data_IF_223822641060
#
_entry.id   IF_223822641060
#
_cell.length_a   1.000
_cell.length_b   1.000
_cell.length_c   1.000
_cell.angle_alpha   90.00
_cell.angle_beta   90.00
_cell.angle_gamma   90.00
#
_symmetry.space_group_name_H-M   'P 1'
#
loop_
_entity.id
_entity.type
_entity.pdbx_description
1 polymer ?
#
# COMPACT_ATOMS: atom_id res chain seq x y z
N UNK A 1 -1.85 13.59 1.70
CA UNK A 1 -2.46 12.95 2.71
C UNK A 1 -4.24 13.12 2.79
N UNK A 2 -4.47 14.02 1.96
CA UNK A 2 -5.92 14.47 2.36
C UNK A 2 -6.70 13.15 1.68
N UNK A 3 -6.27 12.49 0.75
CA UNK A 3 -7.05 11.77 -0.62
C UNK A 3 -6.87 10.19 0.71
N UNK A 4 -6.07 10.06 1.54
CA UNK A 4 -6.53 8.42 2.16
C UNK A 4 -7.56 8.56 3.17
N UNK A 5 -7.59 10.10 3.90
CA UNK A 5 -8.46 10.44 5.11
C UNK A 5 -9.87 10.68 4.85
N UNK A 6 -9.91 11.82 3.60
CA UNK A 6 -11.10 11.64 2.85
C UNK A 6 -11.98 10.45 2.51
N UNK A 7 -11.12 9.46 1.62
CA UNK A 7 -11.63 7.94 1.40
C UNK A 7 -12.14 7.42 2.64
N UNK A 8 -11.13 7.17 3.81
CA UNK A 8 -11.66 6.38 4.74
C UNK A 8 -13.24 6.91 5.43
N UNK A 9 -13.21 8.63 5.66
CA UNK A 9 -14.17 8.86 6.25
C UNK A 9 -15.47 8.80 5.42
N UNK A 10 -15.16 8.79 4.12
CA UNK A 10 -16.17 8.32 3.32
C UNK A 10 -17.03 6.79 2.99
N UNK A 11 -16.27 6.04 3.61
CA UNK A 11 -16.27 4.63 3.82
C UNK A 11 -16.82 4.19 5.23
N UNK A 12 -16.62 4.82 5.86
CA UNK A 12 -17.00 4.80 7.23
C UNK A 12 -18.85 5.61 7.51
N UNK A 13 -18.87 6.47 6.38
CA UNK A 13 -20.33 7.11 6.34
C UNK A 13 -20.78 6.13 5.26
N UNK A 14 -20.34 5.13 4.59
CA UNK A 14 -21.38 4.36 3.78
C UNK A 14 -21.05 2.13 5.09
N UNK A 15 -21.01 2.39 6.08
CA UNK A 15 -20.72 1.33 6.96
C UNK A 15 -19.44 0.38 6.54
N UNK A 16 -19.08 1.02 6.05
CA UNK A 16 -17.60 0.21 5.93
C UNK A 16 -16.98 0.10 7.09
N UNK A 17 -16.52 -1.31 7.80
CA UNK A 17 -15.78 -1.79 8.52
C UNK A 17 -14.16 -1.64 8.29
N UNK A 18 -13.74 -0.50 9.59
CA UNK A 18 -12.50 0.08 8.31
C UNK A 18 -11.11 -0.38 9.71
N UNK A 19 -9.73 -0.37 9.67
CA UNK A 19 -8.80 -0.84 10.80
C UNK A 19 -8.78 0.32 11.41
N UNK A 20 -8.82 0.75 12.74
CA UNK A 20 -8.28 1.78 13.70
C UNK A 20 -7.00 2.05 14.28
N UNK A 21 -6.18 2.37 12.82
CA UNK A 21 -4.81 2.27 12.81
C UNK A 21 -4.89 3.33 11.99
N UNK A 22 -3.49 4.50 12.67
CA UNK A 22 -2.69 5.76 11.82
C UNK A 22 -2.40 4.94 10.85
N UNK A 23 -2.96 6.00 9.41
CA UNK A 23 -2.22 5.68 8.14
C UNK A 23 -0.33 5.88 8.37
N UNK A 24 0.08 5.10 7.72
CA UNK A 24 1.12 5.57 7.72
C UNK A 24 1.74 5.17 5.86
N UNK A 25 1.90 6.07 4.70
CA UNK A 25 2.10 5.88 3.77
C UNK A 25 3.47 4.81 3.55
N UNK A 26 3.30 3.84 3.20
CA UNK A 26 4.53 2.47 2.51
C UNK A 26 4.25 1.35 1.75
N UNK A 27 5.34 1.20 1.64
CA UNK A 27 5.13 -0.30 0.57
C UNK A 27 5.45 -1.22 1.29
N UNK A 28 4.70 -2.68 0.61
CA UNK A 28 5.43 -4.00 2.26
C UNK A 28 6.57 -4.68 0.94
N UNK A 29 7.61 -4.75 0.99
CA UNK A 29 8.89 -5.15 0.18
C UNK A 29 8.67 -6.94 0.91
N UNK A 30 7.80 -7.25 1.95
CA UNK A 30 8.18 -8.66 2.51
C UNK A 30 6.95 -9.07 3.66
N UNK A 31 6.88 -10.37 3.67
CA UNK A 31 6.16 -10.26 5.11
C UNK A 31 6.74 -11.77 5.66
N UNK A 32 7.60 -11.72 7.08
CA UNK A 32 7.81 -12.44 7.67
C UNK A 32 9.46 -12.79 7.08
N UNK A 33 10.23 -11.83 6.89
CA UNK A 33 11.44 -12.06 5.92
C UNK A 33 12.61 -11.93 6.86
N UNK A 34 13.19 -12.82 6.83
CA UNK A 34 14.66 -13.29 7.75
C UNK A 34 15.55 -11.98 7.08
N UNK A 35 16.07 -11.58 8.03
CA UNK A 35 17.31 -10.51 7.22
C UNK A 35 19.11 -11.35 7.33
N UNK A 36 19.62 -10.85 6.51
CA UNK A 36 21.20 -11.06 6.90
C UNK A 36 21.74 -10.67 8.09
N UNK A 37 22.44 -11.12 8.91
CA UNK A 37 23.57 -10.50 9.50
C UNK A 37 24.39 -9.20 8.86
N UNK A 38 24.47 -9.05 7.40
CA UNK A 38 25.00 -7.92 6.82
C UNK A 38 24.16 -6.94 6.22
N UNK A 39 23.14 -7.10 6.79
CA UNK A 39 21.51 -6.26 5.99
C UNK A 39 21.82 -4.82 6.74
N UNK A 40 22.28 -4.27 6.24
CA UNK A 40 22.08 -2.30 6.50
C UNK A 40 21.30 -1.83 6.22
N UNK A 41 20.22 -1.15 7.05
CA UNK A 41 18.80 -0.26 6.71
C UNK A 41 18.98 0.98 6.19
N UNK A 42 20.49 1.52 6.34
CA UNK A 42 20.92 3.17 6.36
C UNK A 42 21.10 2.77 4.45
N UNK A 43 21.95 2.04 3.87
CA UNK A 43 22.44 1.80 2.83
C UNK A 43 21.02 1.56 1.85
N UNK A 44 20.23 0.75 2.13
CA UNK A 44 19.08 0.46 1.55
C UNK A 44 18.36 2.10 1.40
N UNK A 45 18.00 2.41 2.73
CA UNK A 45 17.72 3.72 2.64
C UNK A 45 18.07 4.87 1.14
N UNK A 46 19.76 4.81 1.39
CA UNK A 46 20.02 5.65 0.48
C UNK A 46 20.24 5.45 -1.26
N UNK A 47 19.92 4.28 -1.59
CA UNK A 47 19.78 3.34 -2.43
C UNK A 47 18.73 3.34 -3.03
N UNK A 48 17.55 4.17 -2.09
CA UNK A 48 15.59 4.46 -2.71
C UNK A 48 15.76 5.80 -2.39
N UNK A 49 16.63 6.41 -1.56
CA UNK A 49 16.03 7.81 -1.61
C UNK A 49 15.74 8.73 -2.83
N UNK A 50 16.33 8.63 -4.19
CA UNK A 50 16.18 9.26 -5.05
C UNK A 50 14.92 8.89 -5.84
N UNK A 51 13.99 7.54 -5.48
CA UNK A 51 13.11 7.32 -6.41
C UNK A 51 12.09 8.08 -6.00
N UNK A 52 11.56 8.74 -7.45
CA UNK A 52 10.13 9.72 -7.55
C UNK A 52 9.76 9.05 -8.00
N UNK A 53 8.55 8.93 -8.21
CA UNK A 53 7.14 8.17 -8.87
C UNK A 53 5.97 9.13 -8.73
N UNK A 54 6.07 9.77 -10.16
CA UNK A 54 4.73 10.52 -9.94
C UNK A 54 3.12 9.90 -9.82
N UNK A 55 2.46 10.41 -9.25
CA UNK A 55 1.21 9.19 -8.92
C UNK A 55 0.12 10.03 -9.32
N UNK A 56 -0.52 9.11 -10.52
CA UNK A 56 -1.11 9.86 -11.69
C UNK A 56 -2.69 8.93 -11.46
N UNK A 57 -2.82 8.05 -10.43
CA UNK A 57 -3.94 7.65 -10.38
C UNK A 57 -4.32 7.11 -8.93
N UNK A 58 -5.81 6.34 -8.64
CA UNK A 58 -5.95 5.54 -7.63
C UNK A 58 -6.91 4.50 -8.09
N UNK A 59 -6.35 3.10 -7.79
CA UNK A 59 -7.06 1.82 -8.40
C UNK A 59 -7.80 1.42 -7.48
N UNK A 60 -9.32 1.18 -7.27
CA UNK A 60 -10.17 0.26 -6.58
C UNK A 60 -9.33 -1.55 -7.30
N UNK A 61 -8.65 -2.16 -6.05
CA UNK A 61 -8.37 -3.37 -6.19
C UNK A 61 -9.56 -4.82 -5.64
N UNK A 62 -9.13 -5.75 -6.26
CA UNK A 62 -9.93 -7.02 -5.61
C UNK A 62 -9.06 -7.84 -5.32
N UNK A 63 -8.74 -8.42 -4.29
CA UNK A 63 -7.74 -9.74 -3.97
C UNK A 63 -8.47 -10.45 -3.74
N UNK A 64 -7.97 -11.63 -4.34
CA UNK A 64 -8.23 -13.05 -4.00
C UNK A 64 -7.28 -14.28 -3.76
N UNK A 65 -7.88 -15.25 -3.16
CA UNK A 65 -7.02 -16.64 -3.69
C UNK A 65 -7.29 -17.18 -4.91
N UNK A 66 -6.52 -17.56 -5.61
CA UNK A 66 -6.93 -18.41 -6.48
C UNK A 66 -5.71 -19.36 -6.59
N UNK A 67 -5.76 -20.97 -6.52
CA UNK A 67 -4.98 -21.71 -6.28
C UNK A 67 -3.77 -21.58 -5.96
N UNK A 68 -4.20 -21.02 -4.21
CA UNK A 68 -3.62 -21.21 -2.85
C UNK A 68 -2.07 -19.85 -3.32
N UNK A 69 -2.76 -18.99 -4.63
CA UNK A 69 -2.16 -17.64 -4.82
C UNK A 69 -2.77 -16.55 -4.62
N UNK A 70 -2.12 -15.73 -3.73
CA UNK A 70 -3.05 -14.21 -3.57
C UNK A 70 -3.03 -13.25 -5.03
N UNK A 71 -3.88 -13.06 -5.72
CA UNK A 71 -4.05 -12.33 -6.98
C UNK A 71 -4.66 -10.94 -6.86
N UNK A 72 -4.42 -9.87 -7.43
CA UNK A 72 -4.86 -8.15 -7.20
C UNK A 72 -5.09 -8.17 -8.92
N UNK A 73 -6.92 -7.86 -8.78
CA UNK A 73 -7.13 -7.58 -9.92
C UNK A 73 -7.59 -6.07 -9.93
N UNK A 74 -7.43 -5.25 -11.01
CA UNK A 74 -7.98 -4.00 -10.69
C UNK A 74 -9.27 -4.08 -10.95
N UNK A 75 -10.02 -3.03 -10.71
CA UNK A 75 -11.78 -3.02 -11.12
C UNK A 75 -12.10 -2.09 -11.47
N UNK A 76 -11.45 -0.85 -10.73
CA UNK A 76 -11.87 0.40 -11.27
C UNK A 76 -10.45 1.34 -10.80
N UNK A 77 -10.14 2.26 -11.80
CA UNK A 77 -9.36 3.53 -12.01
C UNK A 77 -9.66 4.45 -11.59
N UNK A 78 -9.01 5.92 -11.21
CA UNK A 78 -9.61 7.07 -10.86
C UNK A 78 -8.07 7.86 -11.56
N UNK A 79 -8.21 8.78 -12.17
CA UNK A 79 -7.10 9.36 -12.26
C UNK A 79 -6.75 10.90 -11.82
N UNK A 80 -6.06 11.15 -11.40
CA UNK A 80 -5.59 12.26 -10.05
C UNK A 80 -5.54 13.91 -10.78
#
# INVERSE_FOLDING_TARGET
MAIQKELHQLLLERDFELEDRKYRPHITLGRKVRLRETFNPQELKESIAEIQIPVNSIELMKSEHISGKLVYTEIFSKDL
#
